data_IF_437738566295
#
_entry.id   IF_437738566295
#
_cell.length_a   1.000
_cell.length_b   1.000
_cell.length_c   1.000
_cell.angle_alpha   90.00
_cell.angle_beta   90.00
_cell.angle_gamma   90.00
#
_symmetry.space_group_name_H-M   'P 1'
#
loop_
_entity.id
_entity.type
_entity.pdbx_description
1 polymer ?
#
# COMPACT_ATOMS: atom_id res chain seq x y z
N UNK A 1 -27.31 -41.99 19.35
CA UNK A 1 -26.65 -40.85 19.17
C UNK A 1 -25.83 -39.91 17.72
N UNK A 2 -24.86 -41.38 17.25
CA UNK A 2 -25.08 -40.47 15.58
C UNK A 2 -25.96 -39.97 14.99
N UNK A 3 -26.87 -40.22 15.11
CA UNK A 3 -28.36 -39.40 13.98
C UNK A 3 -28.54 -38.41 14.97
N UNK A 4 -28.71 -38.17 15.94
CA UNK A 4 -29.21 -37.12 16.73
C UNK A 4 -27.86 -35.84 16.30
N UNK A 5 -26.49 -36.10 16.60
CA UNK A 5 -25.54 -34.95 16.55
C UNK A 5 -25.65 -34.84 14.67
N UNK A 6 -26.15 -36.18 13.90
CA UNK A 6 -26.34 -35.60 12.43
C UNK A 6 -27.44 -33.86 12.30
N UNK A 7 -28.38 -34.66 12.70
CA UNK A 7 -29.82 -33.83 12.31
C UNK A 7 -29.75 -32.34 13.69
N UNK A 8 -28.61 -32.40 14.75
CA UNK A 8 -28.42 -31.12 14.87
C UNK A 8 -27.60 -30.40 14.64
N UNK A 9 -26.43 -30.80 13.30
CA UNK A 9 -25.49 -30.03 13.01
C UNK A 9 -26.17 -29.83 11.72
N UNK A 10 -26.77 -30.24 10.85
CA UNK A 10 -27.74 -30.12 9.34
C UNK A 10 -29.02 -28.68 10.19
N UNK A 11 -29.35 -28.72 11.35
CA UNK A 11 -30.25 -27.75 11.98
C UNK A 11 -29.70 -26.53 12.40
N UNK A 12 -28.52 -26.89 12.81
CA UNK A 12 -26.91 -25.75 13.35
C UNK A 12 -26.97 -24.65 11.59
N UNK A 13 -26.31 -25.84 10.67
CA UNK A 13 -25.95 -25.46 9.37
C UNK A 13 -27.41 -24.63 8.43
N UNK A 14 -28.38 -24.83 8.67
CA UNK A 14 -29.56 -24.35 8.11
C UNK A 14 -29.92 -23.25 9.10
N UNK A 15 -30.00 -22.83 10.46
CA UNK A 15 -30.26 -21.64 11.19
C UNK A 15 -28.97 -20.56 10.78
N UNK A 16 -27.74 -21.34 10.80
CA UNK A 16 -26.61 -20.25 10.21
C UNK A 16 -26.48 -19.89 8.96
N UNK A 17 -27.06 -20.67 7.92
CA UNK A 17 -27.33 -20.13 6.56
C UNK A 17 -28.90 -19.38 6.42
N UNK A 18 -29.43 -19.36 6.90
CA UNK A 18 -30.56 -18.38 6.91
C UNK A 18 -29.85 -17.47 8.14
N UNK A 19 -29.46 -17.37 8.89
CA UNK A 19 -29.17 -16.07 9.70
C UNK A 19 -28.24 -15.42 9.00
N UNK A 20 -26.99 -15.90 8.14
CA UNK A 20 -26.11 -15.31 7.00
C UNK A 20 -26.85 -14.71 5.51
N UNK A 21 -27.81 -15.51 5.36
CA UNK A 21 -29.00 -14.65 4.26
C UNK A 21 -29.40 -13.35 4.43
N UNK A 22 -30.09 -13.12 6.53
CA UNK A 22 -30.50 -12.24 6.56
C UNK A 22 -29.51 -11.34 6.40
N UNK A 23 -30.11 -9.77 6.15
CA UNK A 23 -29.79 -8.52 6.21
C UNK A 23 -28.92 -8.25 7.07
N UNK A 24 -29.13 -8.60 7.91
CA UNK A 24 -28.54 -8.56 9.59
C UNK A 24 -27.37 -9.15 9.52
N UNK A 25 -26.98 -10.15 8.67
CA UNK A 25 -26.22 -11.59 8.72
C UNK A 25 -25.33 -11.26 7.45
N UNK A 26 -25.81 -10.64 6.54
CA UNK A 26 -24.94 -9.81 5.40
C UNK A 26 -23.54 -8.96 5.98
N UNK A 27 -24.57 -7.75 7.13
CA UNK A 27 -23.87 -6.96 7.89
C UNK A 27 -22.79 -7.32 8.77
N UNK A 28 -23.24 -8.33 9.33
CA UNK A 28 -22.37 -9.40 10.51
C UNK A 28 -21.39 -9.61 9.69
N UNK A 29 -21.20 -10.80 8.48
CA UNK A 29 -20.31 -11.07 7.83
C UNK A 29 -19.14 -10.06 7.01
N UNK A 30 -19.67 -9.02 6.89
CA UNK A 30 -19.08 -8.12 6.10
C UNK A 30 -17.91 -7.30 7.39
N UNK A 31 -18.63 -6.68 8.58
CA UNK A 31 -18.14 -6.51 9.67
C UNK A 31 -16.76 -7.32 9.95
N UNK A 32 -17.06 -8.78 9.51
CA UNK A 32 -15.86 -10.27 10.55
C UNK A 32 -15.06 -9.74 9.42
N UNK A 33 -15.07 -9.08 8.35
CA UNK A 33 -14.02 -9.51 7.58
C UNK A 33 -13.54 -8.58 7.31
N UNK A 34 -14.18 -7.32 7.47
CA UNK A 34 -13.38 -5.79 7.41
C UNK A 34 -12.16 -6.06 8.42
N UNK A 35 -12.93 -6.37 10.01
CA UNK A 35 -12.38 -6.84 11.13
C UNK A 35 -11.21 -7.66 10.89
N UNK A 36 -11.17 -8.83 10.66
CA UNK A 36 -10.43 -10.09 9.86
C UNK A 36 -9.07 -9.26 9.09
N UNK A 37 -9.47 -8.26 7.84
CA UNK A 37 -8.59 -7.73 7.52
C UNK A 37 -7.65 -6.63 8.37
N UNK A 38 -8.42 -5.79 9.21
CA UNK A 38 -7.76 -4.91 9.53
C UNK A 38 -6.35 -5.24 11.07
N UNK A 39 -7.10 -6.91 11.68
CA UNK A 39 -6.01 -7.54 12.31
C UNK A 39 -5.02 -8.19 11.14
N UNK A 40 -5.05 -8.64 10.34
CA UNK A 40 -4.24 -8.95 9.21
C UNK A 40 -2.62 -7.53 9.26
N UNK A 41 -3.79 -6.18 8.88
CA UNK A 41 -2.70 -5.74 8.55
C UNK A 41 -2.40 -4.91 9.29
N UNK A 42 -2.56 -5.13 10.76
CA UNK A 42 -1.64 -4.98 11.73
C UNK A 42 -0.96 -5.62 12.42
N UNK A 43 -1.22 -6.87 12.03
CA UNK A 43 0.08 -7.75 11.76
C UNK A 43 0.94 -7.81 11.12
N UNK A 44 0.52 -7.29 9.90
CA UNK A 44 1.65 -7.61 8.87
C UNK A 44 2.58 -6.14 9.35
N UNK A 45 1.68 -5.19 9.48
CA UNK A 45 2.84 -3.38 10.07
C UNK A 45 3.42 -3.87 10.97
N UNK A 46 3.21 -5.15 12.18
CA UNK A 46 4.31 -5.38 13.52
C UNK A 46 5.52 -5.66 12.89
N UNK A 47 5.15 -6.84 11.69
CA UNK A 47 6.42 -7.63 11.20
C UNK A 47 7.45 -6.55 10.30
N UNK A 48 6.56 -5.60 9.60
CA UNK A 48 7.20 -4.57 8.55
C UNK A 48 8.13 -4.13 9.19
N UNK A 49 7.76 -3.48 10.53
CA UNK A 49 8.93 -2.58 11.30
C UNK A 49 10.07 -3.38 11.66
N UNK A 50 9.78 -4.58 12.24
CA UNK A 50 10.98 -5.84 12.59
C UNK A 50 11.55 -5.52 11.54
N UNK A 51 10.69 -6.21 10.33
CA UNK A 51 12.03 -6.51 9.12
C UNK A 51 12.87 -5.18 8.75
N UNK A 52 12.24 -4.03 8.71
CA UNK A 52 12.51 -2.50 8.26
C UNK A 52 13.80 -2.36 9.21
N UNK A 53 14.13 -2.61 10.72
CA UNK A 53 14.65 -2.48 11.60
C UNK A 53 16.31 -3.34 11.04
N UNK A 54 15.69 -4.41 10.84
CA UNK A 54 17.15 -5.84 10.81
C UNK A 54 17.88 -5.53 9.44
N UNK A 55 16.73 -4.96 8.38
CA UNK A 55 17.13 -4.55 7.34
C UNK A 55 18.26 -4.11 7.16
N UNK A 56 17.81 -2.71 7.55
CA UNK A 56 18.57 -1.46 7.90
C UNK A 56 20.11 -1.32 8.88
N UNK A 57 19.57 -1.84 10.10
CA UNK A 57 20.33 -2.77 10.86
C UNK A 57 21.63 -3.70 9.92
N UNK A 58 21.65 -4.68 9.25
CA UNK A 58 22.37 -4.98 8.52
C UNK A 58 23.50 -4.46 7.14
N UNK A 59 22.74 -3.37 6.75
CA UNK A 59 23.11 -2.83 5.86
C UNK A 59 24.39 -1.80 6.62
N UNK A 60 23.96 -1.51 7.56
CA UNK A 60 24.74 -0.40 8.55
C UNK A 60 26.06 -1.73 9.47
N UNK A 61 25.95 -2.48 8.95
CA UNK A 61 27.17 -3.33 9.90
C UNK A 61 26.54 -3.10 11.41
N UNK A 62 25.85 -3.07 12.00
CA UNK A 62 24.99 -3.27 13.69
C UNK A 62 24.22 -4.26 13.51
N UNK A 63 23.67 -4.54 14.88
CA UNK A 63 22.60 -5.62 15.35
C UNK A 63 21.50 -4.83 15.20
N UNK A 64 20.42 -5.44 14.83
CA UNK A 64 18.74 -4.94 14.79
C UNK A 64 18.44 -5.52 15.99
N UNK A 65 17.33 -5.02 16.59
CA UNK A 65 16.41 -5.56 17.92
C UNK A 65 17.02 -6.90 17.82
N UNK A 66 16.89 -7.53 19.19
CA UNK A 66 17.91 -8.35 19.24
C UNK A 66 17.36 -9.22 20.89
N UNK A 67 17.31 -8.47 21.67
CA UNK A 67 16.90 -8.50 22.81
C UNK A 67 15.31 -9.03 23.73
N UNK A 68 14.67 -8.24 23.10
CA UNK A 68 13.03 -8.36 23.53
C UNK A 68 12.68 -9.99 22.86
N UNK A 69 12.33 -10.95 23.41
CA UNK A 69 11.93 -12.28 22.77
C UNK A 69 13.08 -12.57 21.49
N UNK A 70 12.72 -14.38 21.22
CA UNK A 70 13.50 -14.85 20.38
C UNK A 70 14.09 -13.96 19.36
N UNK A 71 15.28 -13.67 18.86
CA UNK A 71 15.29 -12.97 17.83
C UNK A 71 15.35 -11.25 17.95
N UNK A 72 14.73 -10.67 18.87
CA UNK A 72 13.84 -9.73 19.04
C UNK A 72 12.48 -9.09 18.00
N UNK A 73 12.03 -10.65 17.90
CA UNK A 73 10.56 -10.16 17.76
C UNK A 73 10.00 -9.50 18.04
N UNK A 74 9.78 -9.40 19.42
CA UNK A 74 8.99 -9.52 20.15
C UNK A 74 9.31 -7.83 20.73
N UNK A 75 10.33 -6.74 19.91
CA UNK A 75 10.23 -5.56 20.21
C UNK A 75 9.31 -4.68 19.35
N UNK A 76 9.24 -4.94 18.59
CA UNK A 76 7.97 -4.14 17.39
C UNK A 76 6.49 -3.87 18.30
N UNK A 77 6.06 -4.81 19.20
CA UNK A 77 5.16 -5.07 19.93
C UNK A 77 5.24 -4.52 21.37
N UNK A 78 6.39 -4.54 21.78
CA UNK A 78 6.92 -3.57 23.28
C UNK A 78 6.81 -2.56 22.87
N UNK A 79 7.15 -1.90 21.65
CA UNK A 79 7.19 -0.41 21.19
C UNK A 79 5.43 -0.09 20.94
N UNK A 80 4.87 -0.78 20.35
CA UNK A 80 3.60 -0.58 20.02
C UNK A 80 2.68 -0.37 21.78
N UNK A 81 3.32 -1.05 22.54
CA UNK A 81 2.34 -1.20 23.75
C UNK A 81 3.05 -0.20 24.68
N UNK A 82 3.94 0.33 24.35
CA UNK A 82 4.41 1.37 25.00
C UNK A 82 3.84 3.07 24.95
N UNK A 83 3.43 3.15 23.39
CA UNK A 83 2.78 3.91 22.25
C UNK A 83 1.51 3.94 23.33
N UNK A 84 0.87 2.95 23.35
CA UNK A 84 -0.76 3.13 23.94
C UNK A 84 -0.89 3.01 25.25
N UNK A 85 0.10 2.99 25.83
CA UNK A 85 0.26 3.19 27.35
C UNK A 85 0.86 4.42 28.03
N UNK A 86 1.20 5.37 26.90
CA UNK A 86 2.30 6.48 26.95
C UNK A 86 0.62 7.43 27.06
N UNK A 87 0.78 8.55 28.19
CA UNK A 87 0.32 10.03 27.65
C UNK A 87 0.00 10.85 26.89
N UNK A 88 -1.42 11.10 26.64
CA UNK A 88 -1.43 11.46 25.02
C UNK A 88 -1.58 13.18 25.59
N UNK A 89 -0.19 14.20 24.97
CA UNK A 89 -0.09 15.31 25.17
C UNK A 89 -1.03 16.23 23.99
N UNK A 90 -1.58 16.88 24.50
CA UNK A 90 -2.53 17.65 23.81
C UNK A 90 -2.10 19.30 23.58
N UNK A 91 -1.30 20.23 22.09
CA UNK A 91 -1.04 21.55 22.63
C UNK A 91 -2.17 22.19 22.96
N UNK A 92 -2.02 23.06 23.97
CA UNK A 92 -3.23 24.34 24.64
C UNK A 92 -4.03 24.93 23.73
N UNK A 93 -2.84 25.59 22.21
CA UNK A 93 -3.34 26.34 21.23
C UNK A 93 -3.93 25.67 20.21
N UNK A 94 -4.43 23.67 20.25
CA UNK A 94 -4.66 23.03 19.22
C UNK A 94 -6.20 22.95 18.81
N UNK A 95 -6.53 22.74 18.04
CA UNK A 95 -8.51 22.13 17.66
C UNK A 95 -8.35 20.90 18.07
N UNK A 96 -8.72 20.69 19.12
CA UNK A 96 -8.94 19.09 19.95
C UNK A 96 -9.62 18.45 18.93
N UNK A 97 -11.04 18.51 18.08
CA UNK A 97 -11.76 17.42 17.56
C UNK A 97 -10.68 17.22 16.20
N UNK A 98 -10.45 18.05 15.61
CA UNK A 98 -9.25 18.19 13.97
C UNK A 98 -8.35 17.18 14.49
N UNK A 99 -8.08 17.50 15.74
CA UNK A 99 -6.43 16.86 16.22
C UNK A 99 -6.68 15.21 16.39
N UNK A 100 -7.64 15.06 16.84
CA UNK A 100 -7.79 13.48 16.90
C UNK A 100 -8.70 12.23 16.02
N UNK A 101 -9.18 13.65 14.90
CA UNK A 101 -9.71 13.02 13.83
C UNK A 101 -9.03 12.59 12.66
N UNK A 102 -7.87 13.32 12.44
CA UNK A 102 -6.65 13.32 11.73
C UNK A 102 -5.94 12.17 11.62
N UNK A 103 -5.34 11.56 12.88
CA UNK A 103 -4.56 10.49 12.63
C UNK A 103 -5.76 9.10 12.35
N UNK A 104 -6.79 9.62 12.77
CA UNK A 104 -7.84 8.27 12.90
C UNK A 104 -8.34 8.11 11.17
N UNK A 105 -8.68 9.61 10.46
CA UNK A 105 -8.69 9.34 9.03
C UNK A 105 -7.56 8.80 8.14
N UNK A 106 -6.11 9.25 8.65
CA UNK A 106 -5.14 8.73 7.48
C UNK A 106 -5.04 7.49 7.81
N UNK A 107 -5.19 6.58 9.29
CA UNK A 107 -5.46 5.26 9.27
C UNK A 107 -6.68 4.86 8.72
N UNK A 108 -7.58 5.04 8.50
CA UNK A 108 -9.13 4.65 8.31
C UNK A 108 -8.87 4.33 6.89
N UNK A 109 -8.12 5.26 6.11
CA UNK A 109 -8.24 5.18 4.66
C UNK A 109 -6.89 4.48 4.24
N UNK A 110 -6.19 4.30 4.97
CA UNK A 110 -4.96 3.39 4.96
C UNK A 110 -5.43 2.05 4.73
N UNK A 111 -6.21 1.33 5.32
CA UNK A 111 -7.05 0.13 6.14
C UNK A 111 -8.02 0.19 4.79
N UNK A 112 -8.84 0.96 4.35
CA UNK A 112 -9.76 0.68 3.08
C UNK A 112 -9.23 0.68 2.05
N UNK A 113 -8.45 1.24 1.59
CA UNK A 113 -7.88 1.06 0.14
C UNK A 113 -7.56 -0.46 0.55
N UNK A 114 -7.10 -1.19 0.97
CA UNK A 114 -7.12 -2.93 1.70
C UNK A 114 -8.40 -3.62 0.37
N UNK A 115 -9.27 -2.76 1.02
CA UNK A 115 -10.65 -3.64 0.59
C UNK A 115 -10.87 -4.18 -0.78
N UNK A 116 -10.07 -3.65 -2.11
CA UNK A 116 -10.29 -4.10 -3.31
C UNK A 116 -9.07 -4.65 -3.49
N UNK A 117 -8.25 -5.13 -2.50
CA UNK A 117 -6.86 -5.75 -2.95
C UNK A 117 -6.98 -7.06 -2.76
N UNK A 118 -6.84 -7.94 -4.25
CA UNK A 118 -6.80 -9.34 -4.04
C UNK A 118 -5.34 -10.17 -3.70
N UNK A 119 -5.38 -10.69 -2.25
CA UNK A 119 -4.45 -11.62 -2.07
C UNK A 119 -4.22 -13.05 -2.62
N UNK A 120 -5.54 -13.68 -3.32
CA UNK A 120 -5.60 -14.47 -4.31
C UNK A 120 -6.82 -14.13 -5.08
N UNK A 121 -7.16 -15.17 -6.24
CA UNK A 121 -8.08 -15.20 -6.95
C UNK A 121 -9.40 -15.36 -5.62
N UNK A 122 -10.03 -14.39 -6.10
CA UNK A 122 -11.30 -14.50 -5.41
C UNK A 122 -11.44 -14.09 -3.34
N UNK A 123 -9.76 -13.70 -3.18
CA UNK A 123 -9.55 -13.25 -1.68
C UNK A 123 -9.36 -12.16 -1.97
N UNK A 124 -10.83 -11.29 -1.77
CA UNK A 124 -10.61 -9.86 -1.93
C UNK A 124 -12.14 -9.44 -1.10
N UNK A 125 -12.07 -8.11 -0.25
CA UNK A 125 -13.76 -7.90 0.09
C UNK A 125 -14.54 -7.42 -0.67
N UNK A 126 -13.92 -6.78 -1.72
CA UNK A 126 -15.16 -6.33 -2.85
C UNK A 126 -14.43 -6.28 -3.85
N UNK A 127 -15.06 -7.31 -4.84
CA UNK A 127 -14.68 -7.46 -5.88
C UNK A 127 -15.19 -6.27 -6.96
N UNK A 128 -14.55 -5.21 -7.43
CA UNK A 128 -15.52 -4.41 -8.22
C UNK A 128 -15.03 -3.87 -9.51
N UNK A 129 -15.29 -4.05 -10.61
CA UNK A 129 -14.36 -3.20 -11.81
C UNK A 129 -14.36 -2.10 -11.73
N UNK A 130 -14.17 -1.28 -11.06
CA UNK A 130 -13.30 0.15 -11.26
C UNK A 130 -12.27 0.11 -9.93
N UNK A 131 -11.92 -0.95 -9.53
CA UNK A 131 -10.88 -1.07 -8.18
C UNK A 131 -9.37 0.02 -8.29
N UNK A 132 -8.83 -0.25 -9.40
CA UNK A 132 -8.42 0.97 -9.32
C UNK A 132 -8.54 1.91 -9.01
N UNK A 133 -9.45 2.71 -9.63
CA UNK A 133 -10.15 3.72 -9.03
C UNK A 133 -10.04 4.02 -7.65
N UNK A 134 -11.06 3.30 -7.22
CA UNK A 134 -11.18 3.01 -5.98
C UNK A 134 -10.21 3.30 -4.90
N UNK A 135 -9.26 2.33 -5.22
CA UNK A 135 -7.49 2.65 -4.72
C UNK A 135 -7.34 4.31 -4.68
N UNK A 136 -7.31 4.71 -5.59
CA UNK A 136 -6.82 6.72 -5.91
C UNK A 136 -7.88 7.11 -5.19
N UNK A 137 -8.81 6.86 -5.54
CA UNK A 137 -9.83 7.87 -4.40
C UNK A 137 -9.35 7.95 -3.08
N UNK A 138 -9.22 6.36 -2.38
CA UNK A 138 -8.76 6.07 -1.03
C UNK A 138 -7.75 7.04 -0.76
N UNK A 139 -6.58 6.84 -1.74
CA UNK A 139 -5.17 7.78 -1.59
C UNK A 139 -5.13 9.17 -1.30
N UNK A 140 -5.56 9.66 -2.59
CA UNK A 140 -6.52 10.35 -2.35
C UNK A 140 -6.76 11.51 -1.17
N UNK A 141 -7.76 11.03 -0.94
CA UNK A 141 -8.44 11.19 0.76
C UNK A 141 -7.44 11.02 1.81
N UNK A 142 -6.48 10.13 2.07
CA UNK A 142 -5.27 10.18 3.11
C UNK A 142 -4.59 11.50 3.44
N UNK A 143 -4.44 11.81 2.30
CA UNK A 143 -3.70 13.54 2.15
C UNK A 143 -4.18 14.49 3.31
N UNK A 144 -5.77 14.33 3.11
CA UNK A 144 -6.23 15.20 4.21
C UNK A 144 -5.76 14.95 5.43
N UNK A 145 -6.05 13.45 5.86
CA UNK A 145 -5.08 13.20 7.57
C UNK A 145 -4.27 13.99 7.69
N UNK A 146 -3.42 13.89 6.58
CA UNK A 146 -1.93 14.49 7.03
C UNK A 146 -1.96 16.74 7.08
N UNK A 147 -2.88 17.41 6.25
CA UNK A 147 -3.00 18.36 6.46
C UNK A 147 -4.14 18.95 6.89
N UNK A 148 -4.90 17.94 7.75
CA UNK A 148 -5.55 18.26 9.25
C UNK A 148 -4.70 18.17 10.55
N UNK A 149 -4.17 16.87 10.42
CA UNK A 149 -2.77 16.93 11.33
C UNK A 149 -1.73 18.13 11.88
N UNK A 150 -1.59 18.31 10.53
CA UNK A 150 -0.10 19.60 10.99
C UNK A 150 -1.39 21.17 11.03
N UNK A 151 -2.42 21.07 9.88
CA UNK A 151 -3.58 22.29 10.66
C UNK A 151 -4.06 22.51 11.99
N UNK A 152 -4.41 21.63 12.52
CA UNK A 152 -4.64 20.95 13.96
C UNK A 152 -3.91 21.41 14.88
N UNK A 153 -2.37 20.75 14.96
CA UNK A 153 -1.12 21.41 15.62
C UNK A 153 -1.06 22.74 16.17
N UNK A 154 -1.83 24.03 15.21
CA UNK A 154 -1.60 25.37 15.81
C UNK A 154 -0.15 25.54 15.74
N UNK A 155 0.71 24.86 14.79
CA UNK A 155 2.54 25.33 14.82
C UNK A 155 2.53 25.41 13.63
N UNK A 156 4.22 26.20 13.76
CA UNK A 156 4.46 26.55 12.18
C UNK A 156 5.46 25.23 11.50
N UNK A 157 6.16 24.59 12.65
CA UNK A 157 6.56 23.22 11.89
C UNK A 157 5.68 22.26 11.52
N UNK A 158 4.86 22.10 12.34
CA UNK A 158 3.90 20.62 11.64
C UNK A 158 2.93 21.36 10.33
N UNK A 159 2.32 22.57 10.84
CA UNK A 159 2.05 23.50 9.46
C UNK A 159 2.38 23.13 7.73
N UNK A 160 4.19 23.34 8.22
CA UNK A 160 4.45 23.50 6.97
C UNK A 160 5.20 22.32 6.33
N UNK A 161 5.51 21.50 7.49
CA UNK A 161 5.54 19.59 6.88
C UNK A 161 4.57 18.97 6.34
N UNK A 162 2.90 19.32 6.88
CA UNK A 162 1.53 19.11 6.00
C UNK A 162 1.73 19.27 4.62
N UNK A 163 2.02 20.59 4.82
CA UNK A 163 1.88 21.55 3.34
C UNK A 163 2.76 20.30 2.32
N UNK A 164 4.29 20.50 2.73
CA UNK A 164 5.29 19.70 2.07
C UNK A 164 4.73 18.29 1.68
N UNK A 165 4.29 17.98 2.72
CA UNK A 165 3.79 15.98 2.70
C UNK A 165 3.16 16.10 1.27
N UNK A 166 1.75 17.02 1.79
CA UNK A 166 0.58 17.17 0.40
C UNK A 166 0.82 17.18 -0.82
N UNK A 167 1.88 18.69 -0.65
CA UNK A 167 2.48 18.67 -2.34
C UNK A 167 3.22 17.43 -3.18
N UNK A 168 3.36 17.01 -2.23
CA UNK A 168 4.44 15.80 -2.37
C UNK A 168 3.58 14.26 -3.14
N UNK A 169 3.00 14.14 -2.21
CA UNK A 169 2.02 13.15 -2.06
C UNK A 169 0.85 13.66 -3.94
N UNK A 170 0.50 14.66 -3.87
CA UNK A 170 -0.22 15.03 -5.11
C UNK A 170 0.34 14.95 -6.28
N UNK A 171 1.73 15.41 -6.17
CA UNK A 171 2.24 15.33 -7.46
C UNK A 171 3.07 14.07 -7.89
N UNK A 172 3.42 13.02 -7.07
CA UNK A 172 3.67 11.91 -7.11
C UNK A 172 2.52 10.68 -7.68
N UNK A 173 1.13 11.01 -7.30
CA UNK A 173 -0.07 10.32 -7.48
C UNK A 173 -0.39 10.81 -8.20
N UNK A 174 -0.34 11.55 -9.66
CA UNK A 174 -0.95 12.13 -10.82
C UNK A 174 0.64 11.16 -11.79
N UNK A 175 2.00 10.90 -11.57
CA UNK A 175 2.87 10.09 -12.38
C UNK A 175 2.39 8.57 -12.01
N UNK A 176 2.21 8.30 -10.51
CA UNK A 176 1.71 6.55 -10.69
C UNK A 176 0.37 6.58 -11.32
N UNK A 177 -0.59 7.72 -11.50
CA UNK A 177 -1.85 7.67 -12.13
C UNK A 177 -1.72 7.14 -13.59
N UNK A 178 -0.97 8.09 -14.48
CA UNK A 178 -0.58 7.96 -15.87
C UNK A 178 -0.23 6.55 -15.95
N UNK A 179 1.13 5.97 -14.82
CA UNK A 179 1.89 5.09 -15.45
C UNK A 179 0.73 3.54 -14.85
N UNK A 180 -0.70 3.78 -14.45
CA UNK A 180 -1.22 2.74 -13.85
C UNK A 180 -2.52 3.07 -15.51
N UNK A 181 -2.58 4.25 -16.37
CA UNK A 181 -3.33 4.33 -17.72
C UNK A 181 -2.83 3.24 -18.71
N UNK A 182 -1.55 2.97 -18.30
CA UNK A 182 -0.31 2.59 -19.52
C UNK A 182 -1.01 0.84 -19.38
N UNK A 183 -1.16 0.66 -18.01
CA UNK A 183 -1.14 -0.83 -18.08
C UNK A 183 -2.56 -0.92 -18.00
N UNK A 184 -3.46 -0.33 -17.79
CA UNK A 184 -5.27 -0.35 -18.16
C UNK A 184 -5.29 -0.34 -19.82
N UNK A 185 -4.59 0.35 -20.77
CA UNK A 185 -4.80 0.42 -21.79
C UNK A 185 -4.06 -0.67 -22.94
N UNK A 186 -3.36 -1.42 -21.47
CA UNK A 186 -2.85 -3.14 -22.67
C UNK A 186 -3.83 -4.13 -22.01
N UNK A 187 -4.33 -3.77 -20.64
CA UNK A 187 -5.53 -4.97 -20.17
C UNK A 187 -6.79 -4.79 -21.03
N UNK A 188 -7.21 -3.92 -21.03
CA UNK A 188 -8.79 -3.13 -21.26
C UNK A 188 -9.47 -3.13 -19.91
N UNK A 189 -9.08 -3.37 -18.92
CA UNK A 189 -9.54 -3.63 -17.42
C UNK A 189 -8.93 -2.84 -16.59
N UNK A 190 -10.15 -2.37 -15.20
CA UNK A 190 -9.46 -1.81 -13.97
C UNK A 190 -9.88 -2.60 -12.79
N UNK A 191 -10.38 -3.98 -13.17
CA UNK A 191 -10.06 -4.89 -11.91
C UNK A 191 -8.73 -5.80 -11.76
N UNK A 192 -8.36 -5.59 -10.36
CA UNK A 192 -6.86 -6.07 -10.34
C UNK A 192 -6.92 -7.68 -10.44
N UNK A 193 -7.89 -8.71 -10.21
CA UNK A 193 -8.23 -10.05 -10.85
C UNK A 193 -7.94 -10.20 -12.14
N UNK A 194 -8.57 -9.22 -13.38
CA UNK A 194 -8.49 -9.11 -14.87
C UNK A 194 -6.79 -8.82 -15.43
N UNK A 195 -6.59 -7.80 -14.67
CA UNK A 195 -5.10 -7.54 -14.68
C UNK A 195 -4.14 -9.12 -14.41
N UNK A 196 -4.78 -9.36 -13.56
CA UNK A 196 -3.15 -10.80 -12.88
C UNK A 196 -4.01 -11.62 -13.93
N UNK A 197 -4.69 -12.17 -14.41
CA UNK A 197 -5.19 -12.91 -15.37
C UNK A 197 -4.64 -12.45 -16.66
N UNK A 198 -4.71 -11.65 -16.91
CA UNK A 198 -4.16 -11.33 -18.71
C UNK A 198 -2.82 -11.38 -18.67
N UNK A 199 -2.49 -11.29 -17.17
CA UNK A 199 -0.65 -11.91 -17.42
C UNK A 199 -0.27 -13.17 -17.14
N UNK A 200 -1.28 -13.96 -17.04
CA UNK A 200 -1.28 -15.49 -16.86
C UNK A 200 -0.83 -16.17 -18.57
N UNK A 201 0.18 -16.47 -18.83
CA UNK A 201 0.65 -16.65 -20.13
C UNK A 201 1.96 -17.88 -19.86
N UNK A 202 1.67 -18.86 -20.47
CA UNK A 202 2.93 -19.65 -21.04
C UNK A 202 4.25 -19.30 -20.32
N UNK A 203 4.84 -18.15 -21.01
CA UNK A 203 5.71 -17.75 -20.64
C UNK A 203 6.31 -17.38 -19.33
N UNK A 204 5.77 -17.62 -18.42
CA UNK A 204 5.89 -17.76 -16.81
C UNK A 204 5.87 -16.18 -16.63
N UNK A 205 7.04 -15.55 -16.21
CA UNK A 205 7.91 -14.69 -15.64
C UNK A 205 7.89 -13.80 -16.65
N UNK A 206 8.48 -13.74 -17.74
CA UNK A 206 8.79 -13.19 -19.06
C UNK A 206 7.40 -12.79 -19.40
N UNK A 207 6.23 -13.39 -19.31
CA UNK A 207 4.84 -12.98 -19.39
C UNK A 207 4.16 -11.45 -19.03
N UNK A 208 4.95 -11.25 -17.56
CA UNK A 208 4.23 -10.49 -16.86
C UNK A 208 4.94 -9.13 -17.59
N UNK A 209 3.86 -8.20 -17.13
CA UNK A 209 3.79 -6.54 -17.20
C UNK A 209 5.66 -5.66 -16.81
N UNK A 210 5.97 -6.44 -16.20
CA UNK A 210 7.55 -5.68 -16.07
C UNK A 210 8.09 -5.67 -17.21
N UNK A 211 8.15 -6.62 -18.07
CA UNK A 211 8.88 -6.73 -18.99
C UNK A 211 8.52 -5.52 -20.51
N UNK A 212 7.53 -5.68 -20.79
CA UNK A 212 6.82 -4.25 -21.37
C UNK A 212 6.78 -3.16 -20.76
N UNK A 213 6.61 -3.08 -19.77
CA UNK A 213 6.30 -1.75 -19.04
C UNK A 213 7.85 -1.23 -18.22
N UNK A 214 8.74 -1.84 -18.92
CA UNK A 214 9.96 -1.85 -17.83
C UNK A 214 10.61 -0.43 -17.02
N UNK A 215 10.36 0.39 -18.42
CA UNK A 215 10.80 2.09 -17.47
C UNK A 215 9.34 2.52 -16.52
N UNK A 216 8.20 1.87 -16.97
CA UNK A 216 7.50 2.84 -16.10
C UNK A 216 7.20 2.06 -14.14
N UNK A 217 7.87 0.37 -14.52
CA UNK A 217 8.47 -0.26 -12.80
C UNK A 217 9.07 0.97 -12.09
N UNK A 218 10.46 1.17 -12.98
CA UNK A 218 10.68 2.24 -11.76
C UNK A 218 9.90 3.03 -11.75
N UNK A 219 9.65 3.60 -12.69
CA UNK A 219 8.76 5.39 -12.73
C UNK A 219 8.10 5.44 -11.37
N UNK A 220 7.02 3.77 -11.68
CA UNK A 220 6.17 3.51 -10.21
C UNK A 220 6.30 3.25 -9.02
N UNK A 221 7.78 2.88 -8.74
CA UNK A 221 8.46 1.99 -7.68
C UNK A 221 8.95 3.35 -6.83
N UNK A 222 9.90 4.51 -7.61
CA UNK A 222 10.31 5.97 -7.31
C UNK A 222 8.37 6.64 -6.57
N UNK A 223 8.02 6.95 -7.67
CA UNK A 223 6.86 7.35 -7.14
C UNK A 223 6.24 6.60 -6.20
N UNK A 224 5.96 6.11 -5.98
CA UNK A 224 5.18 5.09 -4.62
C UNK A 224 6.33 5.42 -2.98
N UNK A 225 7.99 5.33 -3.62
CA UNK A 225 8.18 5.37 -2.28
C UNK A 225 7.99 7.12 -1.73
N UNK A 226 7.73 8.02 -2.74
CA UNK A 226 7.73 9.44 -2.65
C UNK A 226 6.27 9.66 -1.67
N UNK A 227 5.44 8.70 -2.78
CA UNK A 227 4.16 8.86 -1.89
C UNK A 227 3.59 8.56 -0.53
N UNK A 228 4.62 7.52 -0.16
CA UNK A 228 4.32 6.78 1.48
C UNK A 228 5.61 7.54 2.50
N UNK A 229 6.04 8.65 1.88
CA UNK A 229 6.94 9.70 2.54
C UNK A 229 8.23 9.11 3.31
N UNK A 230 8.72 8.00 1.61
CA UNK A 230 9.90 7.39 2.51
C UNK A 230 11.18 7.72 1.74
N UNK A 231 12.54 7.66 2.61
CA UNK A 231 13.89 7.63 1.93
C UNK A 231 14.03 7.64 0.71
N UNK A 232 14.42 8.06 -0.10
CA UNK A 232 14.82 9.39 -0.12
C UNK A 232 14.53 10.34 0.16
N UNK A 233 12.81 10.44 -0.07
CA UNK A 233 11.84 10.96 -0.11
C UNK A 233 10.91 11.64 1.03
N UNK A 234 11.48 11.53 2.07
CA UNK A 234 11.29 11.84 3.67
C UNK A 234 11.72 13.31 4.16
N UNK A 235 10.64 14.28 3.05
CA UNK A 235 10.90 15.29 3.44
C UNK A 235 9.97 16.27 3.99
N UNK A 236 8.99 15.53 4.67
CA UNK A 236 7.83 15.96 5.40
C UNK A 236 8.45 15.97 7.24
N UNK A 237 9.41 14.61 7.47
CA UNK A 237 9.50 14.60 8.49
C UNK A 237 11.45 14.46 8.53
N UNK A 238 11.68 15.63 7.84
CA UNK A 238 13.12 15.87 7.93
C UNK A 238 13.82 16.40 9.02
N UNK A 239 14.15 15.49 9.97
CA UNK A 239 14.55 16.26 11.06
C UNK A 239 15.47 17.69 11.54
N UNK A 240 16.47 17.68 10.38
CA UNK A 240 17.05 18.77 10.18
C UNK A 240 16.91 19.95 10.26
N UNK A 241 15.06 20.24 9.23
CA UNK A 241 14.64 21.27 9.05
C UNK A 241 13.52 21.41 9.37
N UNK A 242 12.45 20.48 9.75
CA UNK A 242 11.52 20.46 10.41
C UNK A 242 11.11 19.35 11.58
N UNK A 243 12.02 18.96 12.25
CA UNK A 243 11.83 18.37 13.74
C UNK A 243 11.56 16.99 13.32
N UNK A 244 9.90 16.98 13.46
CA UNK A 244 9.44 15.53 12.53
C UNK A 244 8.24 15.65 11.69
N UNK A 245 7.93 17.31 11.37
CA UNK A 245 7.19 17.65 10.73
C UNK A 245 5.78 17.75 11.07
N UNK A 246 4.86 17.37 10.42
CA UNK A 246 3.08 17.14 10.63
C UNK A 246 3.14 16.66 11.62
N UNK A 247 4.13 15.56 12.29
CA UNK A 247 3.80 14.40 13.51
C UNK A 247 4.21 15.00 15.06
N UNK A 248 5.12 15.86 14.68
CA UNK A 248 6.05 16.67 15.81
C UNK A 248 5.00 16.61 17.13
N UNK A 249 3.93 17.23 16.86
CA UNK A 249 2.98 17.41 17.91
C UNK A 249 2.28 16.34 18.59
N UNK A 250 2.16 15.21 17.84
CA UNK A 250 1.57 14.29 18.31
C UNK A 250 2.40 13.23 18.90
N UNK A 251 1.55 12.72 19.76
CA UNK A 251 2.32 11.97 21.03
C UNK A 251 1.57 10.51 21.59
N UNK A 252 2.03 9.59 21.63
CA UNK A 252 1.19 8.40 22.70
C UNK A 252 0.18 7.52 20.73
N UNK A 253 -1.23 7.12 21.46
CA UNK A 253 -1.63 6.45 20.14
C UNK A 253 -2.01 7.47 19.01
N UNK A 254 -2.41 8.62 18.98
CA UNK A 254 -2.21 9.11 17.57
C UNK A 254 -0.70 9.30 16.69
N UNK A 255 -0.26 9.67 17.33
CA UNK A 255 1.18 8.82 16.89
C UNK A 255 1.42 7.66 15.98
N UNK A 256 1.17 7.14 17.06
CA UNK A 256 0.60 4.96 16.44
C UNK A 256 -0.08 5.26 15.28
N UNK A 257 -1.01 5.81 15.08
CA UNK A 257 -2.18 5.59 14.30
C UNK A 257 -1.74 6.25 12.56
N UNK A 258 -0.40 7.41 13.26
CA UNK A 258 -0.42 7.90 11.76
C UNK A 258 0.73 6.79 11.30
N UNK A 259 2.14 6.42 12.05
CA UNK A 259 2.89 5.67 12.02
C UNK A 259 2.31 4.28 11.54
N UNK A 260 1.49 3.87 12.03
CA UNK A 260 0.76 2.76 11.01
C UNK A 260 0.11 2.94 10.16
N UNK A 261 -0.62 3.90 9.75
CA UNK A 261 -0.90 4.44 8.39
C UNK A 261 -0.26 4.08 7.22
N UNK A 262 1.08 4.93 7.93
CA UNK A 262 1.84 5.09 6.45
C UNK A 262 2.41 3.56 6.39
N UNK A 263 2.81 2.86 7.19
CA UNK A 263 3.32 1.28 7.26
C UNK A 263 2.27 0.36 6.20
N UNK A 264 1.21 0.88 6.56
CA UNK A 264 0.34 -0.27 5.70
C UNK A 264 -0.07 0.50 3.97
N UNK A 265 0.26 1.71 4.47
CA UNK A 265 0.09 2.39 2.90
C UNK A 265 1.75 1.94 1.95
N UNK A 266 2.68 1.67 2.75
CA UNK A 266 4.28 1.53 2.10
C UNK A 266 3.96 -0.66 1.76
N UNK A 267 3.19 -1.18 2.63
CA UNK A 267 2.74 -2.82 2.17
C UNK A 267 1.27 -2.34 0.75
N UNK A 268 0.53 -1.32 0.87
CA UNK A 268 -0.23 -1.35 -0.30
C UNK A 268 0.52 -1.10 -1.80
N UNK A 269 1.14 -0.41 -1.37
CA UNK A 269 2.57 -0.08 -2.62
C UNK A 269 3.27 -1.42 -2.73
N UNK A 270 3.52 -2.01 -2.46
CA UNK A 270 4.65 -3.32 -2.88
C UNK A 270 3.28 -4.19 -3.22
N UNK A 271 2.00 -4.24 -2.52
CA UNK A 271 0.88 -5.08 -3.75
C UNK A 271 1.01 -4.72 -4.70
N UNK A 272 0.61 -3.45 -4.99
CA UNK A 272 0.22 -2.76 -6.29
C UNK A 272 0.94 -3.16 -7.08
N UNK A 273 2.75 -2.81 -6.79
CA UNK A 273 3.48 -3.40 -7.71
C UNK A 273 3.92 -4.79 -8.02
N UNK A 274 3.28 -5.66 -6.82
CA UNK A 274 3.15 -6.87 -7.67
C UNK A 274 2.35 -7.23 -8.02
N UNK A 275 1.26 -7.05 -8.14
CA UNK A 275 -0.49 -7.32 -9.09
C UNK A 275 -0.03 -6.39 -10.24
N UNK A 276 0.33 -5.56 -10.82
CA UNK A 276 0.49 -4.59 -11.63
C UNK A 276 1.45 -5.51 -12.84
N UNK A 277 2.95 -5.59 -12.62
CA UNK A 277 3.92 -6.07 -13.18
C UNK A 277 3.90 -7.05 -12.77
N UNK A 278 4.07 -8.24 -11.91
CA UNK A 278 4.71 -9.54 -11.59
C UNK A 278 3.77 -10.28 -11.19
N UNK A 279 2.71 -9.96 -12.22
CA UNK A 279 1.42 -10.96 -12.25
C UNK A 279 1.06 -11.28 -10.60
N UNK A 280 0.99 -10.87 -9.75
CA UNK A 280 0.16 -11.00 -8.20
C UNK A 280 0.46 -12.66 -7.62
N UNK A 281 -0.49 -12.95 -7.36
CA UNK A 281 -0.14 -14.36 -6.80
C UNK A 281 0.15 -15.65 -8.09
N UNK A 282 -0.03 -15.03 -9.41
CA UNK A 282 0.37 -15.84 -10.40
C UNK A 282 2.47 -16.62 -10.28
N UNK A 283 2.51 -17.72 -10.29
CA UNK A 283 3.64 -18.31 -9.83
C UNK A 283 4.46 -18.04 -11.17
N UNK A 284 6.01 -17.87 -10.04
CA UNK A 284 7.25 -17.53 -11.43
C UNK A 284 7.79 -18.61 -12.69
N UNK A 285 6.96 -20.02 -11.76
CA UNK A 285 7.69 -20.80 -13.00
C UNK A 285 6.23 -22.01 -13.62
N UNK A 286 5.71 -22.13 -14.29
CA UNK A 286 4.21 -22.60 -14.98
C UNK A 286 4.42 -23.90 -14.13
N UNK A 287 5.37 -24.61 -14.02
CA UNK A 287 4.70 -25.87 -13.54
C UNK A 287 4.95 -25.74 -12.06
N UNK A 288 4.42 -24.51 -11.14
CA UNK A 288 4.42 -24.46 -9.89
C UNK A 288 2.46 -24.10 -9.50
N UNK A 289 2.08 -24.39 -8.55
CA UNK A 289 0.45 -23.91 -8.50
C UNK A 289 0.84 -22.43 -8.09
N UNK A 290 -0.51 -21.68 -8.08
CA UNK A 290 -0.54 -20.06 -8.03
C UNK A 290 -1.15 -20.18 -6.33
N UNK A 291 -0.70 -19.08 -6.21
CA UNK A 291 -1.38 -18.79 -5.01
C UNK A 291 -1.00 -17.64 -3.85
N UNK A 292 -1.47 -17.59 -2.85
CA UNK A 292 -0.51 -16.64 -1.61
C UNK A 292 0.47 -16.51 -1.56
N UNK A 293 1.21 -17.56 -1.20
CA UNK A 293 2.45 -17.61 -1.05
C UNK A 293 3.42 -16.94 -1.92
N UNK A 294 2.92 -16.46 -3.08
CA UNK A 294 3.75 -16.20 -3.99
C UNK A 294 3.45 -14.50 -4.37
N UNK A 295 2.31 -14.31 -3.49
CA UNK A 295 1.93 -12.67 -3.78
C UNK A 295 2.47 -12.44 -2.48
N UNK A 296 2.90 -13.12 -1.34
CA UNK A 296 3.62 -12.68 0.09
C UNK A 296 4.93 -12.60 -0.20
N UNK A 297 5.85 -13.66 -0.77
CA UNK A 297 6.68 -13.86 -1.24
C UNK A 297 7.18 -12.53 -2.15
N UNK A 298 6.66 -12.10 -3.04
CA UNK A 298 6.96 -10.44 -4.26
C UNK A 298 6.56 -9.64 -3.22
N UNK A 299 5.84 -9.33 -2.79
CA UNK A 299 5.28 -8.03 -1.26
C UNK A 299 6.33 -8.13 -0.52
N UNK A 300 6.96 -9.18 0.30
CA UNK A 300 8.68 -9.27 0.59
C UNK A 300 9.28 -9.10 0.28
N UNK A 301 9.88 -9.17 -0.91
CA UNK A 301 10.78 -8.94 -2.25
C UNK A 301 11.12 -7.75 -2.24
N UNK A 302 9.86 -6.54 -2.64
CA UNK A 302 9.47 -5.06 -2.88
C UNK A 302 9.77 -4.43 -1.57
N UNK A 303 9.36 -4.87 -0.31
CA UNK A 303 9.03 -4.15 0.88
C UNK A 303 10.88 -4.29 1.67
N UNK A 304 11.51 -5.44 1.19
CA UNK A 304 12.80 -5.51 1.22
C UNK A 304 13.88 -4.07 0.69
N UNK A 305 13.62 -4.23 -1.12
CA UNK A 305 13.80 -3.34 -1.28
C UNK A 305 13.82 -1.85 -1.09
N UNK A 306 12.50 -1.08 -0.56
CA UNK A 306 11.94 -0.36 0.36
C UNK A 306 12.71 -0.20 1.25
N UNK A 307 13.00 -0.99 2.56
CA UNK A 307 14.05 -1.10 3.09
C UNK A 307 15.66 -0.91 3.31
N UNK A 308 15.97 -1.30 2.13
CA UNK A 308 17.15 -1.76 0.81
C UNK A 308 17.29 0.13 0.54
N UNK A 309 16.48 0.83 0.32
CA UNK A 309 16.82 1.98 -0.41
C UNK A 309 16.83 3.06 0.95
N UNK A 310 16.51 3.17 1.38
CA UNK A 310 16.22 3.72 3.02
C UNK A 310 17.25 3.84 3.39
N UNK A 311 18.16 2.39 3.40
CA UNK A 311 19.37 2.41 4.25
C UNK A 311 20.85 2.92 3.23
N UNK A 312 20.68 3.09 2.14
CA UNK A 312 21.61 3.70 1.25
C UNK A 312 21.78 4.88 0.46
N UNK A 313 20.52 5.12 0.00
CA UNK A 313 20.14 6.62 -0.56
C UNK A 313 20.10 7.43 0.42
N UNK A 314 20.92 8.59 0.10
CA UNK A 314 21.04 9.83 0.88
C UNK A 314 19.55 10.64 0.57
N UNK A 315 19.33 11.86 1.63
CA UNK A 315 18.06 12.45 0.86
C UNK A 315 18.34 13.41 0.06
N UNK A 316 17.12 13.57 -0.55
CA UNK A 316 16.33 14.48 -1.32
C UNK A 316 16.50 16.50 -1.13
N UNK A 317 16.78 17.16 -1.57
CA UNK A 317 15.84 18.66 -1.39
C UNK A 317 14.74 18.39 -1.71
N UNK A 318 13.82 19.78 -0.97
CA UNK A 318 11.91 19.30 -1.79
C UNK A 318 12.01 20.07 -3.00
N UNK A 319 13.11 20.99 -3.60
CA UNK A 319 13.14 21.78 -4.63
C UNK A 319 13.31 20.92 -5.58
N UNK A 320 14.33 19.97 -5.55
CA UNK A 320 14.93 18.63 -6.48
C UNK A 320 13.86 17.90 -6.76
N UNK A 321 13.07 17.23 -5.65
CA UNK A 321 11.45 16.26 -5.55
C UNK A 321 10.57 16.80 -6.72
N UNK A 322 10.30 17.92 -6.57
CA UNK A 322 9.30 18.69 -6.74
C UNK A 322 9.47 18.98 -8.75
N UNK A 323 10.90 19.15 -8.79
CA UNK A 323 11.21 19.22 -10.25
C UNK A 323 11.43 17.65 -10.88
N UNK A 324 11.93 17.16 -10.09
CA UNK A 324 12.16 15.32 -10.69
C UNK A 324 10.44 14.70 -11.35
N UNK A 325 9.29 14.97 -10.35
CA UNK A 325 8.09 14.78 -10.23
C UNK A 325 7.95 15.33 -11.64
N UNK A 326 7.18 17.05 -11.43
CA UNK A 326 6.82 17.67 -12.28
C UNK A 326 7.48 18.18 -13.82
N UNK A 327 8.69 17.92 -13.98
CA UNK A 327 9.83 17.82 -15.28
C UNK A 327 10.23 16.76 -16.02
N UNK A 328 10.53 15.73 -15.02
CA UNK A 328 10.88 14.42 -15.42
C UNK A 328 9.75 13.32 -15.18
N UNK A 329 9.13 13.00 -14.58
CA UNK A 329 8.11 11.95 -14.11
C UNK A 329 6.91 12.17 -14.81
N UNK A 330 5.97 13.38 -14.99
CA UNK A 330 5.08 13.75 -15.81
C UNK A 330 4.96 13.29 -17.22
N UNK A 331 6.30 14.46 -17.58
CA UNK A 331 6.11 14.30 -19.09
C UNK A 331 6.87 12.62 -19.50
N UNK A 332 7.58 11.88 -18.93
CA UNK A 332 7.74 10.85 -19.15
C UNK A 332 6.65 9.61 -19.24
N UNK A 333 5.96 10.02 -18.58
CA UNK A 333 5.24 8.93 -17.91
C UNK A 333 3.64 9.11 -19.29
N UNK A 334 3.99 10.79 -19.19
CA UNK A 334 2.73 10.77 -20.43
C UNK A 334 3.06 10.59 -21.97
N UNK A 335 4.52 10.50 -22.47
CA UNK A 335 4.62 9.81 -23.18
C UNK A 335 4.70 8.46 -23.84
N UNK A 336 5.02 7.72 -22.39
CA UNK A 336 4.65 6.54 -22.38
C UNK A 336 3.17 5.70 -22.45
N UNK A 337 2.65 6.97 -21.72
CA UNK A 337 0.69 6.21 -22.29
C UNK A 337 0.36 6.45 -23.63
N UNK A 338 0.88 7.24 -24.28
CA UNK A 338 0.68 7.80 -25.45
C UNK A 338 1.55 6.67 -26.66
N UNK A 339 2.91 6.37 -26.39
CA UNK A 339 3.71 5.59 -26.80
C UNK A 339 2.43 3.56 -27.12
N UNK A 340 2.22 3.38 -25.62
CA UNK A 340 1.08 2.28 -25.58
C UNK A 340 0.12 2.64 -25.99
N UNK A 341 -0.93 3.30 -26.51
CA UNK A 341 -1.94 3.51 -26.98
C UNK A 341 -1.82 3.35 -28.51
N UNK A 342 -0.32 3.86 -28.71
CA UNK A 342 -0.54 4.44 -30.20
C UNK A 342 0.02 2.70 -31.01
N UNK A 343 0.77 2.07 -29.69
CA UNK A 343 0.97 0.60 -30.08
C UNK A 343 0.29 -0.67 -30.30
N UNK A 344 -1.30 -0.04 -29.14
CA UNK A 344 -2.12 -1.16 -29.19
C UNK A 344 -3.04 -0.81 -30.04
N UNK A 345 -2.82 0.53 -30.80
CA UNK A 345 -3.99 0.62 -31.99
C UNK A 345 -3.47 0.40 -33.10
N UNK A 346 -2.33 0.32 -33.41
CA UNK A 346 -1.95 0.07 -34.85
C UNK A 346 -1.27 -1.17 -34.97
N UNK A 347 -1.40 -2.48 -33.90
CA UNK A 347 -0.70 -3.82 -34.16
C UNK A 347 0.58 -4.04 -34.85
N UNK A 348 1.19 -2.38 -34.70
CA UNK A 348 3.08 -2.20 -34.97
C UNK A 348 3.74 -3.36 -34.41
N UNK A 349 3.23 -4.24 -33.48
CA UNK A 349 3.85 -5.35 -33.07
C UNK A 349 3.56 -6.86 -32.70
N UNK A 350 3.00 -7.30 -34.48
CA UNK A 350 1.86 -8.25 -34.75
C UNK A 350 2.95 -9.36 -33.51
N UNK A 351 2.45 -10.03 -32.98
CA UNK A 351 2.60 -11.74 -32.62
C UNK A 351 3.52 -11.27 -30.70
N UNK A 352 4.00 -10.49 -30.82
CA UNK A 352 4.95 -10.06 -29.24
C UNK A 352 3.91 -9.12 -27.89
N UNK A 353 3.59 -8.12 -29.06
CA UNK A 353 2.82 -6.98 -28.22
C UNK A 353 1.03 -6.98 -28.20
N UNK A 354 0.83 -7.70 -29.80
CA UNK A 354 -0.46 -7.65 -30.01
C UNK A 354 -1.74 -8.86 -28.54
N UNK A 355 -0.49 -10.11 -28.31
CA UNK A 355 -0.87 -10.74 -27.51
C UNK A 355 -1.06 -9.89 -26.31
N UNK A 356 -0.32 -9.01 -25.31
CA UNK A 356 -0.16 -8.50 -24.25
C UNK A 356 -0.89 -7.61 -24.46
N UNK A 357 -1.37 -6.99 -25.21
CA UNK A 357 -1.79 -5.29 -25.66
C UNK A 357 -3.21 -5.45 -25.69
N UNK A 358 -3.94 -6.96 -26.42
CA UNK A 358 -4.84 -6.48 -26.51
C UNK A 358 -5.52 -8.09 -26.70
N UNK A 359 -5.57 -8.41 -24.97
CA UNK A 359 -6.15 -9.61 -24.46
C UNK A 359 -6.74 -10.36 -25.59
N UNK A 360 -6.41 -11.49 -25.93
CA UNK A 360 -7.35 -12.31 -27.00
C UNK A 360 -8.18 -13.26 -26.39
#
# INVERSE_FOLDING_TARGET
MKEIFSQLFLKIENVLSDLMSSSLGIVLTLMGQGLLMAVFLLLSAYFLIYADRKVWAAVQLRRGPNVVGAFGLLQSGADMLKLVFKEIVVPAGSDKFVFFLAPVVSFVMAILAWAVVPLNEGWQLSNINVAILYVFAISSLEVYGVIMGGWASNSKYPFLGSLRSAAQMISYEVSIGLVIIGIIISTGSMNFGAIVAAQDTDYGVFGWYWLPHFPMLFLFFISALAETNRPPFDLPEAESELVAGFQVEYSSTPFLLFMAGELIAVFLMCALTSLLFFGGWLSPIPALPDGVFWMILKMGFFFFIFAMIKAITPRYRYDQLMRLGWKVFLPFSLFWVVLVAFLAKFEVLGGFYARYLVGG
#
